data_IF_539981008188
#
_entry.id   IF_539981008188
#
_cell.length_a   1.000
_cell.length_b   1.000
_cell.length_c   1.000
_cell.angle_alpha   90.00
_cell.angle_beta   90.00
_cell.angle_gamma   90.00
#
_symmetry.space_group_name_H-M   'P 1'
#
loop_
_entity.id
_entity.type
_entity.pdbx_description
1 polymer ?
#
# COMPACT_ATOMS: atom_id res chain seq x y z
N UNK A 1 -9.72 -2.06 -14.85
CA UNK A 1 -9.19 -2.78 -13.37
C UNK A 1 -7.77 -2.13 -13.33
N UNK A 2 -7.42 -1.88 -12.47
CA UNK A 2 -5.66 -1.43 -12.43
C UNK A 2 -4.97 -2.22 -11.29
N UNK A 3 -3.53 -2.64 -11.41
CA UNK A 3 -3.22 -3.95 -10.81
C UNK A 3 -3.27 -3.60 -9.27
N UNK A 4 -3.26 -2.23 -8.33
CA UNK A 4 -3.94 -1.91 -7.28
C UNK A 4 -4.76 -2.92 -6.80
N UNK A 5 -5.82 -2.53 -7.89
CA UNK A 5 -7.49 -3.31 -7.74
C UNK A 5 -7.70 -4.66 -7.63
N UNK A 6 -6.89 -5.43 -8.74
CA UNK A 6 -6.70 -6.72 -8.96
C UNK A 6 -5.84 -7.37 -7.76
N UNK A 7 -5.14 -6.33 -7.00
CA UNK A 7 -4.36 -6.70 -5.83
C UNK A 7 -5.13 -7.34 -4.87
N UNK A 8 -5.77 -5.85 -4.32
CA UNK A 8 -6.55 -5.53 -3.28
C UNK A 8 -8.23 -6.99 -3.35
N UNK A 9 -8.82 -7.03 -4.28
CA UNK A 9 -9.28 -8.24 -4.56
C UNK A 9 -8.95 -9.42 -4.28
N UNK A 10 -7.85 -9.29 -5.01
CA UNK A 10 -6.86 -10.51 -4.64
C UNK A 10 -6.82 -11.09 -3.38
N UNK A 11 -6.38 -10.08 -2.36
CA UNK A 11 -6.60 -10.21 -0.57
C UNK A 11 -7.79 -10.76 0.06
N UNK A 12 -8.94 -9.75 -0.64
CA UNK A 12 -10.37 -10.16 -0.12
C UNK A 12 -10.70 -11.32 0.07
N UNK A 13 -10.38 -11.97 -1.54
CA UNK A 13 -11.00 -13.23 -2.18
C UNK A 13 -10.68 -14.67 -1.08
N UNK A 14 -9.71 -14.32 -0.25
CA UNK A 14 -9.55 -16.03 0.50
C UNK A 14 -9.45 -15.45 1.84
N UNK A 15 -8.59 -16.10 2.70
CA UNK A 15 -7.78 -16.62 4.14
C UNK A 15 -7.47 -15.13 4.65
N UNK A 16 -7.08 -13.94 3.45
CA UNK A 16 -6.52 -12.79 4.06
C UNK A 16 -7.34 -11.37 3.71
N UNK A 17 -9.00 -11.74 4.09
CA UNK A 17 -10.01 -11.20 3.61
C UNK A 17 -9.92 -9.63 4.88
N UNK A 18 -9.43 -10.47 6.36
CA UNK A 18 -9.46 -9.69 7.21
C UNK A 18 -8.24 -8.58 7.28
N UNK A 19 -7.03 -8.83 6.56
CA UNK A 19 -5.90 -7.87 5.51
C UNK A 19 -6.68 -7.45 5.01
N UNK A 20 -7.29 -7.32 3.95
CA UNK A 20 -8.25 -6.90 2.80
C UNK A 20 -9.08 -5.94 3.51
N UNK A 21 -9.57 -6.27 4.26
CA UNK A 21 -10.46 -4.80 4.98
C UNK A 21 -9.47 -3.92 5.61
N UNK A 22 -8.33 -3.83 6.46
CA UNK A 22 -8.02 -3.74 6.64
C UNK A 22 -7.02 -2.83 6.05
N UNK A 23 -6.49 -2.67 4.83
CA UNK A 23 -6.06 -2.06 3.67
C UNK A 23 -7.22 -1.17 2.97
N UNK A 24 -8.00 -1.64 2.82
CA UNK A 24 -9.51 -0.50 2.33
C UNK A 24 -10.03 0.37 3.01
N UNK A 25 -10.19 -0.13 4.41
CA UNK A 25 -10.34 0.90 5.38
C UNK A 25 -8.91 2.10 5.58
N UNK A 26 -7.90 1.85 5.70
CA UNK A 26 -6.53 2.80 5.71
C UNK A 26 -6.57 3.48 3.92
N UNK A 27 -6.70 3.21 2.95
CA UNK A 27 -6.61 4.20 2.04
C UNK A 27 -8.11 4.93 1.69
N UNK A 28 -9.18 4.24 2.29
CA UNK A 28 -10.66 5.25 2.50
C UNK A 28 -10.76 6.44 3.60
N UNK A 29 -9.69 6.31 4.91
CA UNK A 29 -9.76 7.40 6.09
C UNK A 29 -8.48 7.22 6.37
N UNK A 30 -7.68 7.24 5.71
CA UNK A 30 -5.99 7.89 5.64
C UNK A 30 -5.18 8.53 4.97
N UNK A 31 -5.13 10.03 4.49
CA UNK A 31 -3.79 10.34 3.94
C UNK A 31 -2.63 9.50 4.88
N UNK A 32 -1.74 9.27 3.95
CA UNK A 32 -0.43 8.45 3.98
C UNK A 32 0.45 10.03 3.32
N UNK A 33 1.03 10.77 4.00
CA UNK A 33 2.19 11.68 3.39
C UNK A 33 3.53 11.15 3.69
N UNK A 34 3.94 10.39 4.69
CA UNK A 34 5.18 10.35 5.20
C UNK A 34 6.25 8.92 4.24
N UNK A 35 5.30 8.38 3.92
CA UNK A 35 6.29 7.47 2.36
C UNK A 35 5.57 7.83 0.95
N UNK A 36 6.77 7.58 0.26
CA UNK A 36 6.30 7.91 -1.16
C UNK A 36 6.61 6.67 -1.86
N UNK A 37 6.51 6.87 -3.21
CA UNK A 37 6.73 5.42 -4.34
C UNK A 37 8.03 6.49 -5.24
N UNK A 38 8.97 6.02 -5.60
CA UNK A 38 9.70 6.42 -6.84
C UNK A 38 9.26 5.37 -8.22
N UNK A 39 10.16 5.71 -8.83
CA UNK A 39 9.69 4.92 -10.21
C UNK A 39 10.15 3.83 -10.81
N UNK A 40 11.26 3.28 -9.48
CA UNK A 40 11.58 1.76 -9.23
C UNK A 40 11.15 0.96 -8.18
N UNK A 41 10.00 1.72 -7.90
CA UNK A 41 9.23 1.08 -6.84
C UNK A 41 9.17 0.60 -5.81
N UNK A 42 10.53 1.50 -4.94
CA UNK A 42 10.98 1.75 -4.10
C UNK A 42 10.58 2.71 -3.12
N UNK A 43 10.38 2.32 -1.85
CA UNK A 43 9.77 2.96 -0.58
C UNK A 43 10.57 3.92 -0.18
N UNK A 44 9.77 5.53 -0.46
CA UNK A 44 10.67 6.67 0.38
C UNK A 44 10.15 6.74 1.25
N UNK A 45 11.06 6.75 2.45
CA UNK A 45 10.23 7.77 4.29
C UNK A 45 10.91 9.19 3.94
N UNK A 46 9.83 9.92 3.82
CA UNK A 46 10.20 11.34 3.80
C UNK A 46 10.86 11.98 5.02
N UNK A 47 10.26 11.10 6.24
CA UNK A 47 10.81 11.30 7.72
C UNK A 47 12.28 10.77 8.09
N UNK A 48 12.49 9.90 7.75
CA UNK A 48 13.93 9.52 7.66
C UNK A 48 15.02 10.03 6.88
N UNK A 49 14.11 10.41 5.25
CA UNK A 49 15.50 10.38 4.05
C UNK A 49 15.87 9.38 4.12
N UNK A 50 15.41 8.16 4.37
CA UNK A 50 15.94 7.17 3.56
C UNK A 50 15.02 6.30 2.55
N UNK A 51 15.45 5.15 1.62
CA UNK A 51 14.93 4.55 0.31
C UNK A 51 15.25 3.31 1.69
N UNK A 52 13.71 2.56 1.30
CA UNK A 52 12.99 1.02 2.31
C UNK A 52 14.29 -0.02 1.43
N UNK A 53 14.59 -0.09 0.83
CA UNK A 53 15.24 -1.20 -0.33
C UNK A 53 16.66 -0.42 -0.80
N UNK A 54 17.61 -0.72 -0.98
CA UNK A 54 18.98 -0.52 -1.60
C UNK A 54 18.89 -0.66 -3.12
#
# INVERSE_FOLDING_TARGET
MNLLEKNIQALLSGVNEPLGNKLLNFIQNKTCSRFSINENLNIYDKTHNVFMYE
#
